data_IF_192046156098
#
_entry.id   IF_192046156098
#
_cell.length_a   1.000
_cell.length_b   1.000
_cell.length_c   1.000
_cell.angle_alpha   90.00
_cell.angle_beta   90.00
_cell.angle_gamma   90.00
#
_symmetry.space_group_name_H-M   'P 1'
#
loop_
_entity.id
_entity.type
_entity.pdbx_description
1 polymer ?
#
# COMPACT_ATOMS: atom_id res chain seq x y z
N UNK A 1 45.36 -32.90 27.10
CA UNK A 1 45.81 -31.86 26.88
C UNK A 1 46.41 -31.22 25.94
N UNK A 2 46.20 -30.04 25.09
CA UNK A 2 46.86 -29.63 24.03
C UNK A 2 48.42 -29.67 24.22
N UNK A 3 49.24 -30.04 23.23
CA UNK A 3 50.74 -29.81 23.78
C UNK A 3 51.23 -28.95 24.46
N UNK A 4 50.59 -27.36 24.15
CA UNK A 4 50.96 -26.27 24.44
C UNK A 4 50.82 -26.03 26.11
N UNK A 5 49.64 -26.51 26.89
CA UNK A 5 50.18 -26.63 28.25
C UNK A 5 50.45 -27.43 28.86
N UNK A 6 51.65 -28.51 28.39
CA UNK A 6 52.46 -29.35 28.78
C UNK A 6 53.78 -28.25 28.75
N UNK A 7 54.11 -27.82 27.80
CA UNK A 7 55.00 -26.95 27.78
C UNK A 7 55.32 -25.22 28.72
N UNK A 8 53.98 -25.20 28.89
CA UNK A 8 53.40 -23.69 29.47
C UNK A 8 53.66 -24.37 31.11
N UNK A 9 53.46 -25.62 31.16
CA UNK A 9 53.93 -26.20 32.41
C UNK A 9 55.35 -26.68 33.18
N UNK A 10 56.00 -26.49 31.80
CA UNK A 10 57.29 -26.78 32.18
C UNK A 10 58.06 -25.60 32.17
N UNK A 11 57.70 -24.21 31.61
CA UNK A 11 58.41 -22.99 31.89
C UNK A 11 57.70 -22.99 33.02
N UNK A 12 56.84 -23.23 33.50
CA UNK A 12 56.39 -22.52 35.21
C UNK A 12 57.05 -23.51 35.68
N UNK A 13 57.40 -24.36 35.63
CA UNK A 13 58.16 -25.44 36.66
C UNK A 13 59.36 -24.73 36.76
N UNK A 14 60.01 -24.68 35.44
CA UNK A 14 61.10 -23.90 35.64
C UNK A 14 62.02 -22.75 35.72
N UNK A 15 60.92 -22.08 35.77
CA UNK A 15 61.01 -20.68 36.54
C UNK A 15 60.95 -20.85 38.17
N UNK A 16 59.97 -21.66 38.38
CA UNK A 16 60.09 -22.00 40.17
C UNK A 16 61.36 -22.63 40.17
N UNK A 17 61.89 -23.61 40.21
CA UNK A 17 62.82 -24.43 40.31
C UNK A 17 64.49 -23.44 40.16
N UNK A 18 64.36 -22.34 38.97
CA UNK A 18 65.44 -21.67 39.07
C UNK A 18 65.54 -20.53 40.49
N UNK A 19 63.82 -20.07 40.95
CA UNK A 19 63.70 -19.45 42.15
C UNK A 19 63.75 -19.88 43.23
N UNK A 20 64.02 -21.24 43.35
CA UNK A 20 64.08 -22.40 44.34
C UNK A 20 65.70 -22.45 44.47
N UNK A 21 66.38 -22.30 43.33
CA UNK A 21 68.11 -22.88 43.21
C UNK A 21 68.60 -21.29 43.76
N UNK A 22 67.88 -20.27 43.02
CA UNK A 22 68.82 -18.76 43.27
C UNK A 22 68.31 -18.56 45.02
N UNK A 23 67.10 -18.67 46.08
CA UNK A 23 66.88 -18.63 47.07
C UNK A 23 67.91 -19.71 47.37
N UNK A 24 68.42 -20.75 47.66
CA UNK A 24 69.24 -21.56 48.08
C UNK A 24 70.68 -21.15 48.51
N UNK A 25 70.82 -20.04 47.06
CA UNK A 25 72.27 -19.90 46.92
C UNK A 25 72.10 -18.94 48.35
N UNK A 26 71.85 -17.72 48.55
CA UNK A 26 71.43 -16.90 50.17
C UNK A 26 70.78 -17.68 51.13
N UNK A 27 70.63 -19.23 51.49
CA UNK A 27 70.37 -19.77 52.77
C UNK A 27 68.83 -19.84 52.83
N UNK A 28 67.69 -19.43 51.53
CA UNK A 28 66.58 -18.95 51.60
C UNK A 28 65.71 -19.76 50.65
N UNK A 29 65.60 -20.68 49.92
CA UNK A 29 64.78 -21.26 49.36
C UNK A 29 62.94 -21.04 48.61
N UNK A 30 62.73 -21.01 50.38
CA UNK A 30 61.01 -20.70 50.05
C UNK A 30 60.74 -19.63 49.55
N UNK A 31 61.90 -18.33 49.64
CA UNK A 31 61.65 -17.09 49.78
C UNK A 31 61.75 -16.71 48.45
N UNK A 32 62.51 -17.41 47.44
CA UNK A 32 63.15 -17.80 46.02
C UNK A 32 61.74 -18.14 45.62
N UNK A 33 61.04 -19.34 45.68
CA UNK A 33 59.84 -19.96 45.62
C UNK A 33 58.84 -19.02 45.34
N UNK A 34 59.04 -18.01 46.37
CA UNK A 34 57.91 -17.17 46.65
C UNK A 34 57.69 -15.86 45.47
N UNK A 35 58.94 -15.40 45.77
CA UNK A 35 59.04 -14.46 44.88
C UNK A 35 59.16 -14.50 43.30
N UNK A 36 59.17 -16.12 43.27
CA UNK A 36 58.85 -16.87 41.30
C UNK A 36 57.77 -16.95 40.84
N UNK A 37 56.58 -16.90 42.06
CA UNK A 37 55.20 -17.61 42.25
C UNK A 37 54.26 -15.58 42.46
N UNK A 38 55.03 -15.10 42.38
CA UNK A 38 54.25 -13.56 42.37
C UNK A 38 54.47 -12.89 41.34
N UNK A 39 55.92 -13.56 40.80
CA UNK A 39 56.16 -12.27 39.39
C UNK A 39 55.46 -13.50 38.30
N UNK A 40 55.16 -14.83 38.29
CA UNK A 40 54.53 -15.56 37.40
C UNK A 40 52.65 -15.16 37.83
N UNK A 41 52.31 -14.73 38.60
CA UNK A 41 50.39 -14.94 39.38
C UNK A 41 50.76 -13.15 38.22
N UNK A 42 51.45 -11.80 38.63
CA UNK A 42 51.63 -10.31 38.16
C UNK A 42 51.81 -10.46 36.54
N UNK A 43 52.35 -11.62 36.00
CA UNK A 43 52.58 -11.88 34.66
C UNK A 43 51.32 -12.27 34.21
N UNK A 44 50.33 -13.02 34.83
CA UNK A 44 48.89 -13.16 34.44
C UNK A 44 48.06 -11.97 34.07
N UNK A 45 47.78 -11.59 35.55
CA UNK A 45 47.05 -10.57 35.81
C UNK A 45 47.66 -9.17 34.96
N UNK A 46 48.45 -9.34 34.89
CA UNK A 46 49.24 -8.03 33.62
C UNK A 46 48.43 -8.18 32.44
N UNK A 47 48.23 -10.08 31.45
CA UNK A 47 47.84 -9.76 30.53
C UNK A 47 46.27 -9.78 30.35
N UNK A 48 45.80 -10.42 31.56
CA UNK A 48 44.37 -10.40 31.86
C UNK A 48 43.59 -8.80 31.80
N UNK A 49 44.53 -8.11 32.77
CA UNK A 49 43.91 -6.52 32.56
C UNK A 49 44.12 -6.35 30.79
N UNK A 50 45.46 -6.84 30.42
CA UNK A 50 45.30 -6.34 28.58
C UNK A 50 44.40 -6.93 27.55
N UNK A 51 43.79 -8.24 28.15
CA UNK A 51 42.53 -8.98 27.25
C UNK A 51 41.13 -8.13 27.72
N UNK A 52 41.24 -7.67 29.30
CA UNK A 52 39.93 -6.88 29.62
C UNK A 52 39.85 -5.48 28.75
N UNK A 53 40.87 -4.77 28.62
CA UNK A 53 40.85 -3.51 28.27
C UNK A 53 40.76 -3.80 26.75
N UNK A 54 41.28 -4.42 25.88
CA UNK A 54 41.48 -4.79 24.36
C UNK A 54 39.66 -5.08 24.32
N UNK A 55 39.29 -6.04 24.96
CA UNK A 55 38.07 -6.36 24.80
C UNK A 55 37.21 -5.54 24.84
N UNK A 56 37.02 -4.54 25.69
CA UNK A 56 36.07 -3.46 25.88
C UNK A 56 36.27 -2.34 25.05
N UNK A 57 38.15 -1.58 25.17
CA UNK A 57 38.11 -0.65 23.92
C UNK A 57 38.25 -0.79 22.95
N UNK A 58 36.93 -0.27 21.73
CA UNK A 58 37.02 -0.55 20.32
C UNK A 58 37.72 0.69 19.39
N UNK A 59 38.79 0.70 20.17
CA UNK A 59 39.55 2.24 19.25
C UNK A 59 41.49 1.27 19.59
N UNK A 60 41.66 0.75 20.64
CA UNK A 60 42.88 0.66 20.82
C UNK A 60 43.32 -0.29 19.51
N UNK A 61 44.70 0.67 19.31
CA UNK A 61 45.41 0.20 17.98
C UNK A 61 46.60 -0.51 18.85
N UNK A 62 46.78 -1.79 18.69
CA UNK A 62 48.09 -2.35 18.62
C UNK A 62 47.52 -4.37 19.06
N UNK A 63 47.65 -5.18 18.47
CA UNK A 63 47.35 -6.23 19.07
C UNK A 63 47.91 -6.82 20.12
N UNK A 64 47.57 -7.22 21.07
CA UNK A 64 48.40 -7.39 22.07
C UNK A 64 49.59 -8.56 21.71
N UNK A 65 50.82 -8.42 21.58
CA UNK A 65 51.50 -9.67 21.63
C UNK A 65 51.60 -10.26 22.96
N UNK A 66 51.25 -11.55 22.73
CA UNK A 66 51.55 -13.02 23.82
C UNK A 66 52.36 -13.85 23.47
N UNK A 67 53.39 -14.53 24.31
CA UNK A 67 53.80 -15.89 24.19
C UNK A 67 52.86 -16.79 24.86
N UNK A 68 53.02 -18.39 24.16
CA UNK A 68 52.21 -19.80 24.48
C UNK A 68 51.14 -19.69 24.26
N UNK A 69 50.49 -19.65 25.37
CA UNK A 69 49.02 -20.09 26.25
C UNK A 69 48.49 -18.13 25.91
N UNK A 70 48.70 -17.34 26.00
CA UNK A 70 48.28 -16.05 25.96
C UNK A 70 47.84 -15.53 24.46
N UNK A 71 48.69 -16.00 23.85
CA UNK A 71 49.06 -15.65 22.46
C UNK A 71 47.69 -16.84 21.37
N UNK A 72 46.82 -17.78 22.02
CA UNK A 72 46.04 -18.60 21.44
C UNK A 72 44.88 -18.11 22.01
N UNK A 73 44.59 -17.19 23.25
CA UNK A 73 43.56 -16.53 23.86
C UNK A 73 43.41 -15.65 23.53
N UNK A 74 44.06 -14.46 22.38
CA UNK A 74 44.30 -13.39 22.29
C UNK A 74 44.34 -14.02 20.71
N UNK A 75 44.26 -14.81 19.78
CA UNK A 75 44.03 -15.28 18.73
C UNK A 75 42.41 -15.88 18.37
N UNK A 76 41.76 -16.25 19.88
CA UNK A 76 40.80 -16.76 19.90
C UNK A 76 39.84 -15.88 19.82
N UNK A 77 40.30 -15.02 20.87
CA UNK A 77 39.50 -13.86 21.05
C UNK A 77 39.00 -13.21 20.09
N UNK A 78 40.32 -12.57 18.94
CA UNK A 78 40.01 -11.99 17.90
C UNK A 78 39.22 -12.99 16.63
N UNK A 79 39.35 -14.55 16.59
CA UNK A 79 38.34 -15.08 15.61
C UNK A 79 37.24 -14.63 15.31
N UNK A 80 36.66 -15.24 17.27
CA UNK A 80 35.23 -14.61 17.42
C UNK A 80 34.65 -13.32 17.18
N UNK A 81 35.71 -11.99 17.65
CA UNK A 81 35.37 -10.93 17.18
C UNK A 81 35.08 -10.39 16.12
N UNK A 82 35.75 -11.03 15.05
CA UNK A 82 35.92 -10.56 13.45
C UNK A 82 34.64 -11.61 13.07
N UNK A 83 34.66 -12.36 13.12
CA UNK A 83 33.57 -13.39 13.18
C UNK A 83 32.35 -12.37 13.22
N UNK A 84 31.95 -12.50 14.63
CA UNK A 84 30.73 -11.38 15.09
C UNK A 84 30.80 -9.57 14.24
N UNK A 85 32.28 -9.54 13.88
CA UNK A 85 31.79 -8.19 12.99
C UNK A 85 31.44 -8.32 11.59
N UNK A 86 31.79 -9.56 11.09
CA UNK A 86 31.97 -10.59 9.34
C UNK A 86 30.27 -10.47 9.30
N UNK A 87 29.50 -10.89 10.25
CA UNK A 87 28.40 -10.83 10.47
C UNK A 87 26.74 -10.03 10.93
N UNK A 88 27.36 -9.33 11.46
CA UNK A 88 26.75 -8.16 11.33
C UNK A 88 27.00 -7.06 10.57
N UNK A 89 28.29 -7.45 9.58
CA UNK A 89 27.99 -6.77 8.34
C UNK A 89 26.95 -6.86 7.53
N UNK A 90 27.27 -8.41 7.20
CA UNK A 90 26.46 -8.92 6.12
C UNK A 90 25.26 -8.80 6.40
N UNK A 91 24.58 -9.09 7.61
CA UNK A 91 22.97 -8.26 8.16
C UNK A 91 22.67 -7.33 7.72
N UNK A 92 23.82 -6.39 8.10
CA UNK A 92 23.29 -4.49 8.04
C UNK A 92 22.93 -4.73 6.13
N UNK A 93 23.85 -5.09 5.49
CA UNK A 93 23.78 -4.99 3.98
C UNK A 93 22.66 -5.71 3.46
N UNK A 94 22.58 -7.09 3.83
CA UNK A 94 21.37 -7.80 3.31
C UNK A 94 19.81 -7.00 3.68
N UNK A 95 19.72 -6.40 5.22
CA UNK A 95 18.52 -5.20 5.41
C UNK A 95 18.71 -4.02 4.67
N UNK A 96 20.00 -3.47 4.47
CA UNK A 96 19.48 -2.54 3.49
C UNK A 96 19.30 -2.47 2.27
N UNK A 97 19.78 -3.88 1.80
CA UNK A 97 19.41 -4.12 0.22
C UNK A 97 17.82 -5.01 0.30
N UNK A 98 17.62 -5.39 1.38
CA UNK A 98 16.02 -5.41 1.56
C UNK A 98 15.17 -4.23 1.60
N UNK A 99 15.55 -3.28 2.26
CA UNK A 99 14.80 -1.76 2.36
C UNK A 99 15.23 -1.33 0.56
N UNK A 100 16.22 -1.82 0.06
CA UNK A 100 16.55 -0.91 -1.12
C UNK A 100 15.79 -1.04 -2.14
N UNK A 101 15.48 -2.89 -2.19
CA UNK A 101 14.29 -3.17 -2.89
C UNK A 101 13.12 -2.71 -2.20
N UNK A 102 12.80 -2.80 -1.39
CA UNK A 102 11.43 -1.91 -0.71
C UNK A 102 11.86 -0.55 -1.44
N UNK A 103 13.03 0.36 -1.33
CA UNK A 103 12.79 1.80 -2.16
C UNK A 103 12.50 2.06 -3.32
N UNK A 104 12.40 0.90 -4.08
CA UNK A 104 11.66 0.82 -5.68
C UNK A 104 10.72 0.90 -5.80
N UNK A 105 9.74 0.44 -4.29
CA UNK A 105 8.31 0.28 -4.06
C UNK A 105 7.73 2.14 -4.45
N UNK A 106 7.41 2.41 -5.16
CA UNK A 106 6.74 3.77 -5.18
C UNK A 106 5.63 3.91 -4.14
N UNK A 107 5.04 3.15 -3.73
CA UNK A 107 3.95 2.95 -2.18
C UNK A 107 4.96 3.42 -1.00
N UNK A 108 3.82 4.13 -0.75
CA UNK A 108 4.16 4.26 0.86
C UNK A 108 3.75 3.40 1.76
N UNK A 109 4.42 3.24 2.58
CA UNK A 109 4.80 2.09 3.92
C UNK A 109 4.68 3.09 4.83
N UNK A 110 3.30 2.47 6.00
CA UNK A 110 3.44 2.79 7.13
C UNK A 110 3.44 1.97 8.11
N UNK A 111 4.11 1.39 9.41
CA UNK A 111 3.89 0.73 10.18
C UNK A 111 3.39 1.21 11.22
N UNK A 112 1.95 0.92 11.62
CA UNK A 112 1.05 0.68 12.97
C UNK A 112 1.19 -0.41 13.81
N UNK A 113 1.09 0.48 15.06
CA UNK A 113 0.66 -0.66 16.23
C UNK A 113 -0.84 -1.20 16.11
N UNK A 114 -1.48 -1.60 16.78
CA UNK A 114 -2.73 -2.22 17.66
C UNK A 114 -3.84 -0.95 17.74
N UNK A 115 -3.01 0.33 18.21
CA UNK A 115 -3.60 1.62 18.21
C UNK A 115 -4.01 2.16 16.51
N UNK A 116 -3.24 1.80 15.87
CA UNK A 116 -3.15 2.53 14.56
C UNK A 116 -2.58 3.65 14.55
N UNK A 117 -1.42 3.42 15.99
CA UNK A 117 0.07 4.78 15.79
C UNK A 117 0.91 4.72 15.16
N UNK A 118 1.29 5.52 14.61
CA UNK A 118 2.63 5.22 13.79
C UNK A 118 4.08 5.24 14.10
N UNK A 119 4.59 3.76 14.02
CA UNK A 119 5.92 3.16 14.97
C UNK A 119 7.27 3.87 13.70
N UNK A 120 6.89 3.60 12.18
CA UNK A 120 7.36 3.93 11.67
C UNK A 120 7.10 4.24 10.01
N UNK A 121 7.89 4.69 9.17
CA UNK A 121 7.33 4.73 7.74
C UNK A 121 8.36 5.13 6.89
N UNK A 122 8.13 4.74 5.38
CA UNK A 122 9.05 5.29 4.76
C UNK A 122 9.59 6.49 3.59
N UNK A 123 10.23 6.37 2.78
CA UNK A 123 10.50 7.39 2.06
C UNK A 123 8.97 8.09 1.13
N UNK A 124 8.57 6.89 0.54
CA UNK A 124 7.54 7.04 -0.34
C UNK A 124 6.31 7.69 0.46
N UNK A 125 5.76 6.99 1.63
CA UNK A 125 4.91 7.62 2.87
C UNK A 125 4.95 9.04 2.98
N UNK A 126 6.42 9.45 3.36
CA UNK A 126 6.49 10.81 3.69
C UNK A 126 5.72 12.03 2.55
N UNK A 127 6.45 11.44 1.35
CA UNK A 127 6.22 12.23 0.31
C UNK A 127 4.94 12.38 -0.08
N UNK A 128 4.19 11.07 -0.07
CA UNK A 128 2.39 11.07 -0.37
C UNK A 128 1.53 11.75 0.47
N UNK A 129 2.19 10.98 2.08
CA UNK A 129 1.16 11.17 3.07
C UNK A 129 1.74 13.03 3.63
N UNK A 130 2.78 13.35 3.43
CA UNK A 130 3.13 14.97 4.07
C UNK A 130 3.48 14.57 5.71
N UNK A 131 4.20 13.49 5.70
CA UNK A 131 4.54 13.24 7.05
C UNK A 131 5.92 14.16 7.56
N UNK A 132 6.09 14.73 8.75
CA UNK A 132 6.98 15.22 9.26
C UNK A 132 8.11 14.34 10.25
N UNK A 133 9.17 13.94 9.88
CA UNK A 133 9.88 13.47 10.27
C UNK A 133 10.40 12.74 11.97
N UNK A 134 10.21 14.21 12.85
CA UNK A 134 10.24 15.02 14.15
C UNK A 134 8.88 14.53 14.85
N UNK A 135 7.41 14.93 14.26
CA UNK A 135 6.62 15.40 15.16
C UNK A 135 5.22 14.08 15.09
N UNK A 136 5.64 13.20 14.01
CA UNK A 136 4.29 12.41 13.29
C UNK A 136 4.83 10.98 14.27
N UNK A 137 5.63 10.46 14.63
CA UNK A 137 5.85 9.05 14.86
C UNK A 137 5.15 9.27 16.42
N UNK A 138 4.29 8.01 16.51
CA UNK A 138 3.86 7.95 17.91
C UNK A 138 2.37 8.47 17.93
N UNK A 139 1.77 9.55 16.68
CA UNK A 139 0.76 10.08 16.53
C UNK A 139 -0.25 8.23 15.72
N UNK A 140 -1.46 8.61 16.17
CA UNK A 140 -2.54 7.70 15.10
C UNK A 140 -2.61 8.58 13.98
N UNK A 141 -2.72 7.50 12.55
CA UNK A 141 -2.82 7.81 11.55
C UNK A 141 -4.46 8.60 10.74
N UNK A 142 -5.49 8.45 11.80
CA UNK A 142 -6.50 8.88 11.66
C UNK A 142 -6.43 10.11 11.96
N UNK A 143 -5.60 10.73 12.55
CA UNK A 143 -5.61 12.57 13.01
C UNK A 143 -4.59 13.66 11.46
N UNK A 144 -3.66 12.55 11.20
CA UNK A 144 -3.26 12.79 10.11
C UNK A 144 -4.53 12.78 8.43
N UNK A 145 -5.05 11.48 7.97
CA UNK A 145 -5.93 11.23 7.36
C UNK A 145 -7.63 10.96 8.01
N UNK A 146 -7.63 12.75 7.78
CA UNK A 146 -9.29 13.00 8.55
C UNK A 146 -10.20 12.43 7.51
N UNK A 147 -9.60 11.44 6.51
CA UNK A 147 -10.98 11.19 5.33
C UNK A 147 -12.13 10.60 5.87
N UNK A 148 -13.35 10.91 6.04
CA UNK A 148 -14.21 10.35 6.27
C UNK A 148 -14.13 8.58 6.29
N UNK A 149 -14.29 8.10 4.81
CA UNK A 149 -14.01 6.98 3.95
C UNK A 149 -13.08 6.35 4.56
N UNK A 150 -11.80 6.81 5.09
CA UNK A 150 -10.27 6.39 5.50
C UNK A 150 -10.90 5.82 7.14
N UNK A 151 -11.69 6.74 8.27
CA UNK A 151 -11.50 6.71 9.24
C UNK A 151 -13.02 5.68 9.57
N UNK A 152 -13.61 5.48 8.59
CA UNK A 152 -14.52 3.68 8.39
C UNK A 152 -14.03 2.77 8.27
N UNK A 153 -13.16 2.88 7.15
CA UNK A 153 -12.09 1.80 6.77
C UNK A 153 -11.41 1.28 8.00
N UNK A 154 -11.07 1.92 9.05
CA UNK A 154 -10.12 1.54 9.95
C UNK A 154 -10.54 1.04 11.03
N UNK A 155 -12.25 1.25 11.53
CA UNK A 155 -12.78 1.10 12.49
C UNK A 155 -13.33 -0.39 12.10
N UNK A 156 -14.03 -0.67 10.33
CA UNK A 156 -14.50 -1.69 10.07
C UNK A 156 -13.90 -2.01 8.89
N UNK A 157 -12.48 -2.56 8.81
CA UNK A 157 -12.50 -3.63 7.59
C UNK A 157 -13.04 -3.97 6.54
N UNK A 158 -13.85 -5.34 7.04
CA UNK A 158 -14.59 -5.94 6.11
C UNK A 158 -15.94 -5.51 6.14
N UNK A 159 -16.59 -4.50 6.91
CA UNK A 159 -18.25 -3.72 6.04
C UNK A 159 -17.78 -2.97 4.82
N UNK A 160 -16.61 -2.45 4.21
CA UNK A 160 -16.27 -1.88 3.19
C UNK A 160 -16.36 -2.46 1.76
N UNK A 161 -16.46 -3.52 2.28
CA UNK A 161 -16.53 -4.53 0.64
C UNK A 161 -15.27 -4.83 -0.63
N UNK A 162 -14.59 -3.63 -0.04
CA UNK A 162 -13.50 -2.87 -0.84
C UNK A 162 -12.24 -3.34 -0.02
N UNK A 163 -11.06 -3.81 -0.42
CA UNK A 163 -9.60 -4.34 0.11
C UNK A 163 -9.39 -3.02 0.65
N UNK A 164 -9.27 -1.97 -0.04
CA UNK A 164 -8.58 -0.56 -0.02
C UNK A 164 -9.72 0.53 -0.09
N UNK A 165 -9.33 1.61 0.31
CA UNK A 165 -10.00 3.08 0.33
C UNK A 165 -9.23 4.15 -0.58
N UNK A 166 -9.95 4.54 -1.78
CA UNK A 166 -9.34 5.73 -2.00
C UNK A 166 -9.31 6.78 -1.66
N UNK A 167 -8.43 7.83 -1.61
CA UNK A 167 -8.54 9.36 -0.50
C UNK A 167 -7.37 10.24 -1.62
N UNK A 168 -8.01 11.30 -1.76
CA UNK A 168 -7.42 12.85 -1.69
C UNK A 168 -6.04 12.44 -0.60
N UNK A 169 -4.46 12.59 -1.32
CA UNK A 169 -3.66 13.06 -0.41
C UNK A 169 -4.07 14.49 0.91
N UNK A 170 -3.46 13.91 1.70
CA UNK A 170 -3.85 14.80 2.72
C UNK A 170 -2.52 16.03 2.68
N UNK A 171 -1.05 15.38 1.51
CA UNK A 171 -0.20 16.29 1.54
C UNK A 171 -0.01 17.37 0.01
N UNK A 172 -1.26 16.86 -0.89
CA UNK A 172 -1.45 17.39 -2.15
C UNK A 172 -3.14 17.34 -2.67
N UNK A 173 -4.30 17.79 -2.20
CA UNK A 173 -4.99 17.67 -3.40
C UNK A 173 -5.27 16.71 -4.75
N UNK A 174 -4.84 17.47 -5.29
CA UNK A 174 -4.14 16.78 -6.59
C UNK A 174 -4.05 15.56 -6.78
N UNK A 175 -3.43 14.90 -6.00
CA UNK A 175 -2.96 13.40 -6.10
C UNK A 175 -3.87 12.48 -5.14
N UNK A 176 -4.67 10.94 -6.16
CA UNK A 176 -4.94 10.02 -5.47
C UNK A 176 -4.46 9.19 -4.82
N UNK A 177 -5.08 8.77 -3.63
CA UNK A 177 -4.32 7.78 -3.09
C UNK A 177 -4.65 6.37 -2.89
N UNK A 178 -4.50 5.17 -3.38
CA UNK A 178 -5.18 3.72 -2.67
C UNK A 178 -4.92 3.59 -1.14
N UNK A 179 -5.33 3.79 -0.24
CA UNK A 179 -4.82 2.86 0.94
C UNK A 179 -5.42 1.61 0.94
N UNK A 180 -4.45 1.01 2.04
CA UNK A 180 -4.66 -0.70 1.83
C UNK A 180 -3.93 -1.03 3.34
N UNK A 181 -4.72 -1.58 4.54
CA UNK A 181 -4.37 -1.90 5.61
C UNK A 181 -3.88 -3.57 5.93
N UNK A 182 -3.04 -3.95 5.99
CA UNK A 182 -2.77 -5.53 5.96
C UNK A 182 -1.55 -5.39 7.38
N UNK A 183 -1.96 -7.03 7.89
CA UNK A 183 -1.55 -7.37 8.87
C UNK A 183 -0.17 -8.00 8.96
N UNK A 184 1.08 -7.22 9.65
CA UNK A 184 2.14 -7.41 9.36
C UNK A 184 2.77 -8.31 10.24
N UNK A 185 2.15 -8.07 11.72
CA UNK A 185 3.33 -9.23 12.62
C UNK A 185 2.00 -9.37 13.83
N UNK A 186 2.53 -9.77 14.79
CA UNK A 186 1.82 -9.75 16.19
C UNK A 186 1.54 -8.23 16.97
N UNK A 187 -0.04 -8.09 16.71
CA UNK A 187 -0.35 -6.38 16.97
C UNK A 187 0.39 -5.46 16.26
N UNK A 188 0.76 -5.42 14.79
CA UNK A 188 0.91 -4.35 14.04
C UNK A 188 0.63 -4.56 12.70
N UNK A 189 -0.04 -3.65 12.02
CA UNK A 189 -0.25 -3.43 11.17
C UNK A 189 0.75 -2.44 10.16
N UNK A 190 0.34 -2.78 8.92
CA UNK A 190 0.84 -2.16 7.60
C UNK A 190 0.02 -0.95 6.70
N UNK A 191 -0.03 -0.12 6.94
CA UNK A 191 -0.78 0.81 5.77
C UNK A 191 0.00 1.31 4.83
N UNK A 192 -0.55 0.60 3.46
CA UNK A 192 0.34 0.97 1.98
C UNK A 192 -0.78 2.09 1.59
N UNK A 193 0.31 2.94 1.14
CA UNK A 193 -0.76 4.20 0.04
C UNK A 193 0.03 3.99 -0.91
N UNK A 194 -0.53 3.80 -2.29
CA UNK A 194 -0.33 4.22 -3.70
C UNK A 194 -0.76 5.37 -4.24
N UNK A 195 -0.16 6.03 -5.01
CA UNK A 195 -0.58 7.10 -6.41
C UNK A 195 -1.51 6.09 -7.04
N UNK A 196 -2.11 6.72 -7.66
CA UNK A 196 -3.55 6.14 -8.35
C UNK A 196 -3.95 7.02 -9.44
N UNK A 197 -3.00 8.85 -8.78
CA UNK A 197 -3.36 9.92 -10.23
C UNK A 197 -3.98 9.43 -11.26
N UNK A 198 -2.81 8.49 -11.69
CA UNK A 198 -2.57 8.09 -13.54
C UNK A 198 -3.90 7.40 -13.82
N UNK A 199 -4.39 6.25 -13.05
CA UNK A 199 -5.28 5.78 -13.03
C UNK A 199 -6.63 6.41 -13.13
N UNK A 200 -6.80 6.83 -12.38
CA UNK A 200 -7.94 7.80 -12.33
C UNK A 200 -7.89 8.90 -13.63
N UNK A 201 -6.94 10.06 -13.68
CA UNK A 201 -7.66 10.68 -15.26
C UNK A 201 -7.14 10.00 -16.60
N UNK A 202 -6.38 8.75 -16.33
CA UNK A 202 -6.78 8.01 -17.72
C UNK A 202 -8.36 7.39 -17.44
N UNK A 203 -8.83 6.67 -16.66
CA UNK A 203 -10.02 6.50 -16.52
C UNK A 203 -10.89 7.82 -17.08
N UNK A 204 -11.16 8.79 -16.49
CA UNK A 204 -11.61 9.73 -16.26
C UNK A 204 -11.28 10.19 -18.04
N UNK A 205 -9.99 10.75 -18.59
CA UNK A 205 -10.51 10.62 -19.94
C UNK A 205 -11.01 9.59 -21.02
N UNK A 206 -11.10 8.71 -20.23
CA UNK A 206 -11.20 7.44 -21.35
C UNK A 206 -12.86 7.43 -21.45
N UNK A 207 -13.65 7.90 -20.04
CA UNK A 207 -15.14 8.53 -19.97
C UNK A 207 -15.51 9.75 -20.56
N UNK A 208 -14.54 10.56 -20.56
CA UNK A 208 -15.21 11.86 -21.13
C UNK A 208 -14.85 11.48 -22.79
N UNK A 209 -13.84 11.03 -23.26
CA UNK A 209 -14.06 10.62 -24.47
C UNK A 209 -14.97 10.09 -24.99
N UNK A 210 -15.43 9.06 -24.51
CA UNK A 210 -16.72 7.52 -25.02
C UNK A 210 -17.71 8.98 -25.10
N UNK A 211 -18.32 10.21 -23.86
CA UNK A 211 -19.33 10.86 -23.58
C UNK A 211 -18.93 11.91 -24.87
N UNK A 212 -18.06 12.14 -25.11
CA UNK A 212 -17.69 13.25 -25.84
C UNK A 212 -18.35 12.91 -27.22
N UNK A 213 -17.28 11.44 -27.99
CA UNK A 213 -17.41 11.28 -29.22
C UNK A 213 -18.96 10.38 -29.73
N UNK A 214 -19.99 10.45 -28.55
CA UNK A 214 -21.25 9.75 -28.66
C UNK A 214 -22.35 11.03 -28.77
N UNK A 215 -22.13 12.13 -28.34
CA UNK A 215 -22.39 13.10 -28.21
C UNK A 215 -22.62 13.87 -29.61
N UNK A 216 -21.31 14.16 -30.12
CA UNK A 216 -20.98 14.28 -31.63
C UNK A 216 -21.05 13.55 -32.92
N UNK A 217 -21.37 12.15 -32.34
CA UNK A 217 -21.89 10.97 -33.17
C UNK A 217 -23.59 11.07 -33.25
N UNK A 218 -24.59 11.43 -32.15
CA UNK A 218 -25.52 11.75 -32.27
C UNK A 218 -26.02 12.61 -32.69
N UNK A 219 -25.81 13.92 -32.91
CA UNK A 219 -26.23 15.03 -33.59
C UNK A 219 -26.14 14.70 -35.14
N UNK A 220 -25.15 14.53 -35.83
CA UNK A 220 -25.79 13.99 -37.44
C UNK A 220 -26.46 13.21 -37.96
N UNK A 221 -26.39 11.75 -37.07
CA UNK A 221 -27.21 10.39 -37.12
C UNK A 221 -28.68 11.35 -36.56
N UNK A 222 -29.16 11.92 -36.01
CA UNK A 222 -30.18 12.49 -35.87
C UNK A 222 -31.09 13.40 -36.97
N UNK A 223 -29.76 14.02 -37.93
CA UNK A 223 -30.04 14.85 -39.12
C UNK A 223 -30.11 13.92 -40.13
N UNK A 224 -29.31 12.60 -40.25
CA UNK A 224 -29.56 11.75 -41.67
C UNK A 224 -30.63 10.93 -41.02
N UNK A 225 -31.24 10.56 -39.80
CA UNK A 225 -32.64 10.15 -40.09
C UNK A 225 -34.05 10.91 -39.96
N UNK A 226 -33.59 12.43 -40.35
CA UNK A 226 -34.11 13.30 -40.35
C UNK A 226 -34.69 13.38 -41.89
N UNK A 227 -33.14 13.12 -42.48
CA UNK A 227 -33.64 13.63 -44.06
C UNK A 227 -34.19 12.07 -44.61
N UNK A 228 -33.73 10.72 -43.99
CA UNK A 228 -34.68 9.86 -44.22
C UNK A 228 -35.93 9.66 -44.05
N UNK A 229 -36.36 10.31 -43.03
CA UNK A 229 -37.99 10.45 -42.81
C UNK A 229 -38.34 11.46 -43.31
N UNK A 230 -37.87 12.38 -44.12
CA UNK A 230 -38.23 13.25 -45.26
C UNK A 230 -38.66 12.78 -46.27
N UNK A 231 -37.27 11.86 -46.93
CA UNK A 231 -37.55 11.09 -48.24
C UNK A 231 -38.52 10.22 -48.48
N UNK A 232 -38.99 9.07 -47.19
CA UNK A 232 -39.58 8.35 -46.70
C UNK A 232 -41.13 8.84 -47.07
N UNK A 233 -41.47 10.14 -46.22
CA UNK A 233 -42.97 10.59 -46.66
C UNK A 233 -43.47 11.61 -48.50
N UNK A 234 -41.86 11.43 -49.15
CA UNK A 234 -41.96 12.09 -50.29
C UNK A 234 -42.58 11.19 -51.45
N UNK A 235 -43.88 10.98 -51.89
CA UNK A 235 -44.82 10.51 -52.47
C UNK A 235 -44.03 10.65 -54.12
N UNK A 236 -43.39 11.29 -54.44
CA UNK A 236 -42.94 11.59 -55.95
C UNK A 236 -41.30 11.77 -56.36
N UNK A 237 -40.79 10.26 -55.38
CA UNK A 237 -39.91 9.88 -54.95
C UNK A 237 -39.91 8.43 -55.87
N UNK A 238 -39.06 8.06 -57.10
CA UNK A 238 -38.94 6.51 -58.15
C UNK A 238 -38.91 5.51 -56.85
N UNK A 239 -39.69 4.81 -57.59
CA UNK A 239 -40.04 3.43 -56.62
C UNK A 239 -38.54 2.87 -56.66
N UNK A 240 -37.49 3.09 -57.72
CA UNK A 240 -35.73 2.71 -57.12
C UNK A 240 -35.30 2.96 -56.52
N UNK A 241 -35.49 3.95 -55.74
CA UNK A 241 -35.04 4.84 -54.71
C UNK A 241 -35.94 3.94 -52.89
N UNK A 242 -36.93 3.51 -53.37
CA UNK A 242 -37.62 2.96 -51.91
C UNK A 242 -36.62 1.62 -51.79
N UNK A 243 -35.95 0.69 -51.74
CA UNK A 243 -35.03 0.17 -50.78
C UNK A 243 -33.73 0.89 -51.00
N UNK A 244 -32.60 1.56 -51.60
CA UNK A 244 -31.41 2.52 -50.77
C UNK A 244 -32.19 3.53 -49.56
N UNK A 245 -33.56 3.58 -49.46
CA UNK A 245 -33.62 4.22 -48.30
C UNK A 245 -34.25 3.48 -47.22
N UNK A 246 -34.43 2.47 -47.58
CA UNK A 246 -34.78 1.69 -46.29
C UNK A 246 -33.52 1.14 -45.76
N UNK A 247 -32.50 0.54 -46.29
CA UNK A 247 -31.26 0.02 -46.32
C UNK A 247 -30.33 1.13 -45.48
N UNK A 248 -30.43 2.32 -45.94
CA UNK A 248 -30.35 3.56 -45.36
C UNK A 248 -30.13 3.58 -44.19
N UNK A 249 -31.65 3.38 -43.96
CA UNK A 249 -32.48 3.42 -42.63
C UNK A 249 -31.94 2.83 -41.70
N UNK A 250 -31.93 1.61 -42.26
CA UNK A 250 -31.45 0.52 -41.51
C UNK A 250 -30.10 1.15 -40.78
N UNK A 251 -28.72 1.15 -41.70
CA UNK A 251 -27.68 1.56 -41.26
C UNK A 251 -27.96 2.55 -40.16
N UNK A 252 -28.66 3.92 -40.49
CA UNK A 252 -28.79 4.82 -39.06
C UNK A 252 -29.07 4.21 -37.62
N UNK A 253 -30.45 3.29 -38.25
CA UNK A 253 -30.68 2.84 -36.42
C UNK A 253 -29.86 2.14 -36.26
N UNK A 254 -28.95 1.18 -36.49
CA UNK A 254 -27.97 0.15 -35.90
C UNK A 254 -26.97 1.29 -35.26
N UNK A 255 -26.35 2.13 -36.41
CA UNK A 255 -25.28 3.20 -36.09
C UNK A 255 -25.84 3.73 -34.44
N UNK A 256 -27.08 4.60 -34.54
CA UNK A 256 -27.63 5.04 -33.47
C UNK A 256 -27.82 3.70 -31.92
N UNK A 257 -27.84 2.79 -32.30
CA UNK A 257 -28.03 1.31 -31.32
C UNK A 257 -26.74 1.30 -30.94
N UNK A 258 -25.35 1.22 -31.45
CA UNK A 258 -23.96 1.23 -31.12
C UNK A 258 -23.54 2.04 -30.52
N UNK A 259 -24.40 3.44 -30.75
CA UNK A 259 -23.54 4.66 -29.71
C UNK A 259 -24.32 4.37 -28.48
N UNK A 260 -25.84 4.03 -28.54
CA UNK A 260 -26.16 3.92 -27.28
C UNK A 260 -25.58 2.79 -25.97
N UNK A 261 -25.19 1.72 -27.02
CA UNK A 261 -24.62 0.62 -26.54
C UNK A 261 -23.02 0.95 -25.57
N UNK A 262 -22.55 1.62 -26.70
CA UNK A 262 -21.17 2.28 -25.86
C UNK A 262 -21.38 3.34 -24.95
N UNK A 263 -22.33 4.27 -24.49
CA UNK A 263 -22.66 4.72 -23.58
C UNK A 263 -23.01 3.94 -22.18
N UNK A 264 -23.85 3.27 -22.57
CA UNK A 264 -24.12 2.18 -21.60
C UNK A 264 -23.43 1.50 -20.90
N UNK A 265 -22.65 1.14 -21.78
CA UNK A 265 -21.22 0.00 -21.49
C UNK A 265 -19.97 1.26 -20.56
N UNK A 266 -19.98 2.35 -20.72
CA UNK A 266 -18.76 3.30 -20.18
C UNK A 266 -19.45 3.43 -18.86
N UNK A 267 -20.91 3.87 -18.80
CA UNK A 267 -21.73 4.18 -17.53
C UNK A 267 -20.79 3.16 -16.55
N UNK A 268 -21.83 1.43 -16.76
CA UNK A 268 -21.50 0.49 -16.25
C UNK A 268 -19.97 0.03 -15.81
N UNK A 269 -18.87 0.12 -16.70
CA UNK A 269 -17.54 -0.33 -16.09
C UNK A 269 -17.12 1.50 -15.42
N UNK A 270 -17.30 2.40 -15.50
CA UNK A 270 -17.33 3.60 -14.60
C UNK A 270 -17.97 3.53 -13.21
N UNK A 271 -17.93 2.27 -12.69
CA UNK A 271 -18.40 1.65 -11.62
C UNK A 271 -18.92 3.29 -10.50
N UNK A 272 -19.81 3.73 -11.23
CA UNK A 272 -20.38 4.85 -10.30
C UNK A 272 -20.74 4.60 -9.13
N UNK A 273 -19.72 4.75 -8.12
CA UNK A 273 -20.18 4.45 -6.64
C UNK A 273 -20.35 5.89 -6.28
N UNK A 274 -21.83 6.17 -6.72
CA UNK A 274 -22.80 7.26 -6.45
C UNK A 274 -22.66 7.23 -5.00
N UNK A 275 -22.48 8.10 -3.89
CA UNK A 275 -22.91 8.16 -2.62
C UNK A 275 -24.55 7.32 -2.35
N UNK A 276 -24.09 6.22 -2.25
CA UNK A 276 -25.43 5.49 -1.23
C UNK A 276 -26.14 5.77 -0.72
N UNK A 277 -25.84 6.91 0.10
CA UNK A 277 -26.36 7.55 1.26
C UNK A 277 -26.87 8.78 1.09
N UNK A 278 -27.63 9.06 0.30
CA UNK A 278 -28.55 10.21 -0.32
C UNK A 278 -29.82 9.38 -0.22
N UNK A 279 -30.95 9.71 0.39
CA UNK A 279 -32.30 9.63 0.59
C UNK A 279 -32.84 10.15 -0.29
N UNK A 280 -33.56 9.64 -1.24
CA UNK A 280 -33.98 9.58 -2.66
C UNK A 280 -36.07 9.50 -1.60
N UNK A 281 -36.61 10.80 -3.00
CA UNK A 281 -38.22 10.78 -2.24
C UNK A 281 -38.77 10.08 -3.39
N UNK A 282 -39.11 8.66 -3.40
CA UNK A 282 -39.63 8.02 -4.63
C UNK A 282 -41.36 8.27 -4.90
N UNK A 283 -41.72 9.11 -4.00
CA UNK A 283 -43.21 10.04 -4.15
C UNK A 283 -42.70 10.69 -5.31
N UNK A 284 -42.25 11.69 -5.07
CA UNK A 284 -41.59 13.21 -5.72
C UNK A 284 -41.41 13.18 -7.53
N UNK A 285 -40.19 11.86 -7.66
CA UNK A 285 -39.45 11.29 -8.72
C UNK A 285 -41.09 10.36 -9.55
N UNK A 286 -41.77 9.75 -8.56
CA UNK A 286 -42.87 9.34 -9.48
C UNK A 286 -44.10 10.16 -9.88
N UNK A 287 -44.26 10.99 -9.19
CA UNK A 287 -45.23 12.05 -9.37
C UNK A 287 -44.57 13.10 -10.46
N UNK A 288 -43.27 13.36 -10.96
CA UNK A 288 -43.19 14.29 -11.85
C UNK A 288 -42.60 12.96 -13.24
N UNK A 289 -42.36 11.79 -12.80
CA UNK A 289 -42.24 11.02 -13.84
C UNK A 289 -43.77 10.87 -14.63
N UNK A 290 -44.58 10.58 -13.92
CA UNK A 290 -46.11 10.73 -14.23
C UNK A 290 -46.99 12.40 -15.10
N UNK A 291 -46.43 13.19 -14.28
CA UNK A 291 -46.47 14.74 -14.75
C UNK A 291 -46.20 14.61 -16.18
N UNK A 292 -44.89 13.96 -16.73
CA UNK A 292 -44.03 14.05 -18.28
C UNK A 292 -44.99 13.19 -18.98
N UNK A 293 -44.92 11.94 -18.60
CA UNK A 293 -45.91 11.30 -19.53
C UNK A 293 -47.09 11.28 -19.83
N UNK A 294 -48.09 12.55 -18.89
CA UNK A 294 -49.21 13.01 -19.10
C UNK A 294 -49.08 14.16 -20.15
N UNK A 295 -47.94 14.59 -19.75
CA UNK A 295 -47.98 16.01 -20.93
C UNK A 295 -47.38 15.26 -22.50
N UNK A 296 -47.01 14.28 -22.95
CA UNK A 296 -46.82 13.69 -24.34
C UNK A 296 -48.44 12.92 -25.04
N UNK A 297 -49.19 12.72 -24.83
CA UNK A 297 -50.87 12.52 -25.39
C UNK A 297 -51.72 12.22 -24.97
N UNK A 298 -52.53 11.86 -25.16
CA UNK A 298 -53.90 11.50 -24.70
C UNK A 298 -54.59 10.05 -24.64
N UNK A 299 -53.49 8.87 -24.48
CA UNK A 299 -53.72 8.06 -23.35
C UNK A 299 -53.13 7.94 -22.09
N UNK A 300 -53.16 9.22 -21.45
CA UNK A 300 -52.98 9.74 -20.10
C UNK A 300 -53.89 9.05 -19.54
N UNK A 301 -55.39 8.20 -19.71
CA UNK A 301 -56.47 8.19 -18.67
C UNK A 301 -55.94 6.34 -18.19
N UNK A 302 -54.69 5.86 -18.08
CA UNK A 302 -54.45 4.39 -17.46
C UNK A 302 -53.44 4.29 -16.66
N UNK A 303 -52.71 5.33 -16.57
CA UNK A 303 -51.68 5.33 -15.81
C UNK A 303 -51.66 5.33 -14.01
N UNK A 304 -52.08 4.47 -13.42
CA UNK A 304 -52.43 4.15 -11.67
C UNK A 304 -50.52 4.13 -11.21
N UNK A 305 -50.59 4.83 -10.48
CA UNK A 305 -49.06 4.84 -9.37
C UNK A 305 -49.90 4.10 -8.52
N UNK A 306 -49.27 3.56 -8.21
CA UNK A 306 -49.42 2.67 -6.70
C UNK A 306 -48.18 2.65 -5.68
N UNK A 307 -47.63 3.22 -4.74
CA UNK A 307 -46.92 3.11 -3.96
C UNK A 307 -47.33 2.35 -2.98
N UNK A 308 -46.47 0.82 -2.80
CA UNK A 308 -46.45 -0.12 -2.09
C UNK A 308 -46.36 0.14 -0.41
N UNK A 309 -45.22 1.01 -0.50
CA UNK A 309 -44.66 1.84 0.94
C UNK A 309 -44.00 3.43 0.86
N UNK A 310 -44.38 3.54 1.54
CA UNK A 310 -43.65 5.09 1.97
C UNK A 310 -42.29 5.07 2.26
N UNK A 311 -41.62 4.51 2.30
CA UNK A 311 -40.14 4.39 2.27
C UNK A 311 -39.09 5.42 1.50
N UNK A 312 -38.44 5.36 1.84
CA UNK A 312 -37.13 6.17 1.25
C UNK A 312 -36.53 5.54 0.36
N UNK A 313 -35.65 5.57 -0.84
CA UNK A 313 -34.54 4.64 -1.31
C UNK A 313 -33.08 5.49 -1.06
N UNK A 314 -32.14 4.50 -0.90
CA UNK A 314 -31.05 5.00 -1.01
C UNK A 314 -30.46 5.20 -1.90
N UNK A 315 -29.46 6.42 -3.15
CA UNK A 315 -29.43 6.56 -4.20
C UNK A 315 -28.69 7.49 -4.73
N UNK A 316 -28.63 7.46 -5.90
CA UNK A 316 -28.97 9.19 -6.91
C UNK A 316 -30.01 8.95 -7.22
N UNK A 317 -30.80 10.06 -7.19
CA UNK A 317 -31.98 10.29 -7.70
C UNK A 317 -32.15 10.36 -9.53
N UNK A 318 -30.90 10.31 -10.00
CA UNK A 318 -30.83 10.75 -11.41
C UNK A 318 -31.10 9.58 -12.15
N UNK A 319 -30.08 8.41 -11.78
CA UNK A 319 -30.21 6.97 -11.72
C UNK A 319 -31.38 6.48 -11.73
N UNK A 320 -32.17 6.60 -10.83
CA UNK A 320 -33.07 6.18 -10.32
C UNK A 320 -34.32 6.20 -11.50
N UNK A 321 -34.53 7.79 -11.60
CA UNK A 321 -35.22 8.83 -12.69
C UNK A 321 -34.70 8.29 -14.05
N UNK A 322 -33.79 8.24 -14.63
CA UNK A 322 -33.16 7.52 -15.79
C UNK A 322 -33.90 6.21 -16.00
N UNK A 323 -33.81 5.14 -14.88
CA UNK A 323 -34.43 3.51 -14.85
C UNK A 323 -35.78 3.62 -15.23
N UNK A 324 -36.53 4.58 -14.02
CA UNK A 324 -38.42 4.90 -14.36
C UNK A 324 -38.28 5.43 -15.78
N UNK A 325 -37.96 6.33 -16.47
CA UNK A 325 -38.45 6.74 -17.34
C UNK A 325 -37.95 5.60 -18.52
N UNK A 326 -36.49 4.84 -18.67
CA UNK A 326 -36.13 3.70 -19.77
C UNK A 326 -37.33 2.48 -19.13
N UNK A 327 -37.70 2.22 -18.25
CA UNK A 327 -39.09 1.58 -17.89
C UNK A 327 -40.11 1.94 -18.68
N UNK A 328 -40.72 3.06 -18.87
CA UNK A 328 -41.85 3.78 -18.95
C UNK A 328 -41.63 3.24 -20.28
N UNK A 329 -40.59 4.24 -21.65
CA UNK A 329 -40.52 3.89 -22.68
C UNK A 329 -40.63 2.82 -23.51
N UNK A 330 -40.31 1.53 -22.19
CA UNK A 330 -40.04 -0.17 -22.92
C UNK A 330 -41.59 -0.37 -22.48
N UNK A 331 -42.63 0.08 -22.28
CA UNK A 331 -43.97 -0.96 -21.70
C UNK A 331 -43.78 -1.65 -20.70
N UNK A 332 -44.66 -2.34 -19.88
CA UNK A 332 -45.02 -3.06 -19.05
C UNK A 332 -44.05 -4.80 -19.31
N UNK A 333 -43.12 -5.12 -18.67
CA UNK A 333 -42.57 -6.73 -18.42
C UNK A 333 -43.88 -7.43 -18.73
N UNK A 334 -44.77 -8.26 -19.52
CA UNK A 334 -45.20 -9.22 -18.75
C UNK A 334 -44.62 -10.49 -17.94
N UNK A 335 -44.94 -10.29 -16.69
CA UNK A 335 -44.61 -11.38 -15.99
C UNK A 335 -45.62 -12.18 -16.13
N UNK A 336 -44.81 -13.42 -16.18
CA UNK A 336 -45.74 -14.90 -16.32
C UNK A 336 -45.84 -15.10 -14.93
#
# INVERSE_FOLDING_TARGET
MTRVWITLLFKHIAVVIAGALIGAMYGYPVHGILLALIGLIGWHLYNLYRLERWLHDKKLVSEPGGDGMWARVFARARFIRDRSRLERKKFRRLVKEVRASTKAFPDGGVVLNDRYEMINYNKAARALLGLRKKTDRGNRIDNLIRHPNFVAYLENPRLTGKDSVEIPSPADPDIWLSCRVIPFGPEQNLLLTRDITQAIKTEAMRRDFVANASHELRSPLTVVAGYLDALEADEELPADWAQPIADMREQTDRMSQLVRDLLELSRLESGSSSPMDRVVDMPSILASAKKEVLAQGDDAQRIEVELASEANVLGEETEIQSVIQSRLERGPLYSE
#
